data_IF_425064473872
#
_entry.id   IF_425064473872
#
_cell.length_a   1.000
_cell.length_b   1.000
_cell.length_c   1.000
_cell.angle_alpha   90.00
_cell.angle_beta   90.00
_cell.angle_gamma   90.00
#
_symmetry.space_group_name_H-M   'P 1'
#
loop_
_entity.id
_entity.type
_entity.pdbx_description
1 polymer ?
#
# COMPACT_ATOMS: atom_id res chain seq x y z
N UNK A 1 13.66 15.92 -12.03
CA UNK A 1 12.52 16.58 -11.12
C UNK A 1 11.23 16.96 -11.88
N UNK A 2 10.88 17.69 -12.83
CA UNK A 2 9.66 17.76 -13.37
C UNK A 2 8.69 16.08 -13.72
N UNK A 3 9.52 15.41 -14.55
CA UNK A 3 9.25 13.68 -15.19
C UNK A 3 8.99 13.31 -13.90
N UNK A 4 9.76 13.44 -12.38
CA UNK A 4 9.72 12.66 -11.02
C UNK A 4 8.07 13.24 -10.15
N UNK A 5 7.68 14.63 -10.54
CA UNK A 5 6.74 15.20 -9.92
C UNK A 5 5.02 14.49 -10.54
N UNK A 6 5.74 14.25 -12.46
CA UNK A 6 4.05 13.89 -12.71
C UNK A 6 4.30 12.36 -12.41
N UNK A 7 5.65 12.07 -12.13
CA UNK A 7 5.40 10.41 -12.50
C UNK A 7 4.97 9.99 -10.65
N UNK A 8 5.09 11.03 -9.79
CA UNK A 8 4.43 10.54 -8.25
C UNK A 8 2.66 11.05 -8.32
N UNK A 9 2.08 11.47 -9.37
CA UNK A 9 1.45 12.05 -9.27
C UNK A 9 -0.07 11.15 -9.73
N UNK A 10 0.67 10.58 -11.22
CA UNK A 10 0.30 9.16 -11.52
C UNK A 10 0.02 8.13 -11.01
N UNK A 11 1.27 7.77 -10.26
CA UNK A 11 1.36 6.42 -8.63
C UNK A 11 0.35 6.88 -7.90
N UNK A 12 0.27 7.88 -7.43
CA UNK A 12 -0.73 8.19 -6.33
C UNK A 12 -2.15 7.59 -6.89
N UNK A 13 -2.56 8.36 -8.36
CA UNK A 13 -3.96 7.94 -8.85
C UNK A 13 -3.98 5.99 -9.43
N UNK A 14 -3.05 5.65 -9.78
CA UNK A 14 -2.85 4.23 -9.77
C UNK A 14 -2.87 3.87 -8.32
N UNK A 15 -2.34 4.04 -7.67
CA UNK A 15 -2.45 3.58 -5.84
C UNK A 15 -4.06 3.84 -5.70
N UNK A 16 -4.55 4.61 -5.44
CA UNK A 16 -5.85 4.95 -5.06
C UNK A 16 -6.69 4.09 -5.61
N UNK A 17 -6.75 4.26 -6.82
CA UNK A 17 -7.39 3.06 -7.88
C UNK A 17 -7.21 1.31 -7.23
N UNK A 18 -6.37 1.36 -7.21
CA UNK A 18 -5.64 -0.14 -6.49
C UNK A 18 -6.57 -0.46 -5.16
N UNK A 19 -6.06 0.53 -4.61
CA UNK A 19 -6.98 0.40 -3.12
C UNK A 19 -8.06 0.71 -2.73
N UNK A 20 -8.82 1.10 -4.29
CA UNK A 20 -10.52 1.10 -3.95
C UNK A 20 -10.76 -0.46 -4.28
N UNK A 21 -10.57 -1.08 -4.80
CA UNK A 21 -10.89 -2.60 -5.09
C UNK A 21 -10.99 -3.19 -3.44
N UNK A 22 -10.01 -2.77 -2.69
CA UNK A 22 -9.89 -3.75 -0.86
C UNK A 22 -11.29 -3.18 -0.37
N UNK A 23 -12.11 -1.78 -0.99
CA UNK A 23 -13.07 -1.91 -0.22
C UNK A 23 -14.50 -2.85 -0.06
N UNK A 24 -14.33 -3.48 -1.45
CA UNK A 24 -14.74 -4.87 -0.94
C UNK A 24 -14.79 -6.27 -0.12
N UNK A 25 -13.79 -6.21 0.45
CA UNK A 25 -13.62 -7.08 1.63
C UNK A 25 -12.84 -6.29 2.69
N UNK A 26 -12.63 -4.65 2.96
CA UNK A 26 -11.99 -4.22 4.56
C UNK A 26 -12.85 -2.77 4.09
N UNK A 27 -12.87 -2.17 5.50
CA UNK A 27 -13.83 -1.31 6.19
C UNK A 27 -13.13 -0.01 5.39
N UNK A 28 -13.56 1.06 5.27
CA UNK A 28 -12.84 1.81 4.46
C UNK A 28 -11.39 2.96 5.24
N UNK A 29 -11.81 2.77 6.64
CA UNK A 29 -10.38 2.83 7.59
C UNK A 29 -9.36 2.08 7.22
N UNK A 30 -9.40 1.21 6.88
CA UNK A 30 -8.14 -0.06 6.56
C UNK A 30 -7.98 0.51 5.18
N UNK A 31 -8.80 0.98 4.52
CA UNK A 31 -8.66 0.85 2.94
C UNK A 31 -7.75 1.86 2.66
N UNK A 32 -7.94 2.96 3.83
CA UNK A 32 -6.99 3.69 3.88
C UNK A 32 -5.74 4.42 4.49
N UNK A 33 -5.56 2.83 5.33
CA UNK A 33 -4.45 2.82 6.42
C UNK A 33 -3.39 2.05 4.68
N UNK A 34 -4.17 1.09 4.16
CA UNK A 34 -3.23 0.29 2.92
C UNK A 34 -2.76 1.22 1.80
N UNK A 35 -3.44 2.49 1.44
CA UNK A 35 -3.39 3.58 0.62
C UNK A 35 -2.14 4.69 1.45
N UNK A 36 -2.13 4.87 2.69
CA UNK A 36 -0.87 6.30 3.47
C UNK A 36 0.23 5.13 3.08
N UNK A 37 0.14 3.64 4.06
CA UNK A 37 1.42 2.68 3.69
C UNK A 37 2.05 2.67 2.64
N UNK A 38 1.48 2.13 1.26
CA UNK A 38 1.62 2.12 0.44
C UNK A 38 2.01 3.36 -0.27
N UNK A 39 1.36 4.25 -0.11
CA UNK A 39 1.96 5.96 -0.38
C UNK A 39 3.13 6.11 0.15
N UNK A 40 3.38 6.09 1.67
CA UNK A 40 4.75 6.05 1.88
C UNK A 40 5.68 5.62 2.17
N UNK A 41 5.48 3.80 1.47
CA UNK A 41 6.50 3.22 0.76
C UNK A 41 7.50 3.48 -0.40
N UNK A 42 6.37 3.75 -1.21
CA UNK A 42 6.89 4.55 -2.43
C UNK A 42 7.18 6.19 -2.44
N UNK A 43 6.93 6.98 -1.71
CA UNK A 43 6.91 8.29 -1.47
C UNK A 43 8.70 8.03 -0.66
N UNK A 44 8.79 7.04 0.03
CA UNK A 44 10.15 7.31 0.99
C UNK A 44 11.21 6.76 0.56
N UNK A 45 10.96 5.40 -0.64
CA UNK A 45 12.07 4.15 -1.21
C UNK A 45 11.96 3.11 0.42
N UNK A 46 11.41 3.14 1.36
CA UNK A 46 11.79 2.68 2.64
C UNK A 46 10.70 2.11 3.49
N UNK A 47 11.15 0.55 4.11
CA UNK A 47 9.72 0.02 4.75
C UNK A 47 9.98 0.52 6.43
N UNK A 48 10.86 0.98 6.68
CA UNK A 48 10.64 1.26 8.10
C UNK A 48 9.57 2.80 8.49
N UNK A 49 8.63 1.95 9.61
CA UNK A 49 7.56 3.46 9.52
C UNK A 49 8.18 4.61 9.70
N UNK A 50 8.91 4.86 10.76
CA UNK A 50 9.39 6.41 10.78
C UNK A 50 9.37 6.81 9.61
N UNK A 51 9.72 6.45 8.63
CA UNK A 51 9.76 7.25 7.18
C UNK A 51 9.10 7.22 6.57
N UNK A 52 8.22 6.42 6.01
CA UNK A 52 6.64 5.95 5.83
C UNK A 52 5.80 7.43 6.43
N UNK A 53 5.96 7.39 7.53
CA UNK A 53 5.30 8.09 8.99
C UNK A 53 5.84 9.71 8.19
N UNK A 54 6.92 10.20 7.98
CA UNK A 54 7.18 11.38 7.07
C UNK A 54 7.02 11.38 6.06
N UNK A 55 6.92 10.92 5.44
CA UNK A 55 6.35 10.46 3.93
C UNK A 55 4.85 11.24 3.76
N UNK A 56 4.36 10.97 4.92
CA UNK A 56 2.74 11.31 5.10
C UNK A 56 2.44 12.75 5.10
N UNK A 57 3.54 13.53 5.47
CA UNK A 57 3.30 14.84 6.02
C UNK A 57 2.22 15.25 6.29
N UNK A 58 1.64 14.63 8.18
CA UNK A 58 0.21 15.11 8.46
C UNK A 58 0.68 15.90 9.26
N UNK A 59 -0.26 16.90 9.73
CA UNK A 59 -0.32 18.20 10.53
C UNK A 59 -0.36 17.64 12.35
N UNK A 60 0.59 16.56 12.40
CA UNK A 60 0.67 16.15 13.99
C UNK A 60 2.36 16.15 14.29
N UNK A 61 2.51 15.71 15.45
CA UNK A 61 3.89 15.21 15.72
C UNK A 61 3.91 13.67 15.22
N UNK A 62 5.14 13.73 14.38
CA UNK A 62 5.38 12.62 13.88
C UNK A 62 5.27 10.99 14.73
N UNK A 63 5.73 11.11 16.14
CA UNK A 63 5.05 10.34 17.39
C UNK A 63 4.00 9.53 16.78
N UNK A 64 2.63 10.63 16.77
CA UNK A 64 1.09 10.28 16.75
C UNK A 64 1.02 9.50 15.42
N UNK A 65 1.50 9.78 14.45
CA UNK A 65 1.55 9.30 13.18
C UNK A 65 2.17 7.80 13.23
N UNK A 66 3.23 8.09 13.51
CA UNK A 66 3.73 6.94 13.82
C UNK A 66 2.98 5.40 15.09
N UNK A 67 2.81 5.95 16.13
CA UNK A 67 1.56 5.58 16.84
C UNK A 67 0.19 4.99 15.96
N UNK A 68 -0.07 5.52 15.48
CA UNK A 68 -1.11 5.23 14.89
C UNK A 68 -0.97 4.68 13.67
N UNK A 69 -0.16 4.52 12.93
CA UNK A 69 0.26 3.15 11.54
C UNK A 69 0.63 1.89 12.77
N UNK A 70 1.09 2.08 13.79
CA UNK A 70 1.60 0.69 14.02
C UNK A 70 0.62 0.02 14.84
N UNK A 71 -0.24 1.07 15.74
CA UNK A 71 -1.16 0.75 15.94
C UNK A 71 -2.88 -0.21 15.36
N UNK A 72 -3.04 0.32 14.12
CA UNK A 72 -3.64 0.42 12.55
C UNK A 72 -3.01 -1.18 12.07
N UNK A 73 -1.83 -1.05 12.05
CA UNK A 73 -1.34 -2.33 11.24
C UNK A 73 -1.49 -3.72 11.78
N UNK A 74 -1.16 -3.71 13.44
CA UNK A 74 -0.99 -4.39 14.16
C UNK A 74 -2.50 -4.87 14.55
N UNK A 75 -3.13 -4.17 14.46
CA UNK A 75 -4.65 -4.62 14.42
C UNK A 75 -5.60 -5.26 13.55
N UNK A 76 -4.86 -4.86 12.03
CA UNK A 76 -5.50 -4.82 10.93
C UNK A 76 -5.39 -6.19 9.85
N UNK A 77 -5.20 -7.16 10.61
CA UNK A 77 -4.09 -8.42 10.03
C UNK A 77 -4.68 -8.39 8.62
N UNK A 78 -6.16 -8.82 8.65
CA UNK A 78 -6.85 -9.19 7.42
C UNK A 78 -6.38 -8.21 6.44
N UNK A 79 -5.87 -7.61 6.26
CA UNK A 79 -4.86 -6.08 5.34
C UNK A 79 -4.08 -6.31 4.21
N UNK A 80 -3.43 -7.66 4.90
CA UNK A 80 -2.37 -8.47 4.29
C UNK A 80 -2.88 -9.32 3.46
N UNK A 81 -4.14 -10.04 3.80
CA UNK A 81 -4.86 -11.23 3.35
C UNK A 81 -5.59 -11.31 1.89
N UNK A 82 -6.21 -9.62 2.26
CA UNK A 82 -7.59 -9.38 1.41
C UNK A 82 -5.98 -8.39 0.16
N UNK A 83 -5.19 -8.12 0.86
CA UNK A 83 -4.52 -7.65 -0.50
C UNK A 83 -3.39 -8.44 -1.39
N UNK A 84 -3.40 -9.60 -0.70
CA UNK A 84 -3.14 -11.01 -1.47
C UNK A 84 -4.01 -11.66 -2.20
N UNK A 85 -5.45 -11.56 -2.13
CA UNK A 85 -6.42 -12.29 -2.44
C UNK A 85 -6.58 -11.10 -4.02
N UNK A 86 -6.45 -10.20 -3.35
CA UNK A 86 -6.75 -9.62 -4.91
C UNK A 86 -5.62 -9.62 -5.85
N UNK A 87 -4.74 -9.68 -5.56
CA UNK A 87 -3.29 -9.70 -6.34
C UNK A 87 -3.85 -10.82 -7.08
N UNK A 88 -3.89 -12.14 -6.60
CA UNK A 88 -4.03 -13.51 -7.10
C UNK A 88 -5.48 -13.54 -8.52
N UNK A 89 -6.62 -12.66 -7.71
CA UNK A 89 -7.91 -12.06 -8.68
C UNK A 89 -7.33 -11.44 -9.84
N UNK A 90 -6.67 -10.37 -9.67
CA UNK A 90 -6.02 -10.13 -10.66
C UNK A 90 -4.95 -10.98 -11.94
N UNK A 91 -4.05 -11.27 -11.43
CA UNK A 91 -3.33 -12.12 -11.97
C UNK A 91 -3.51 -13.20 -12.81
N UNK A 92 -4.61 -13.74 -11.85
CA UNK A 92 -4.94 -15.19 -12.66
C UNK A 92 -5.22 -15.41 -14.20
N UNK A 93 -5.94 -13.98 -14.33
CA UNK A 93 -6.18 -14.27 -16.21
C UNK A 93 -5.07 -13.87 -17.21
N UNK A 94 -3.95 -13.72 -16.33
CA UNK A 94 -2.35 -13.84 -17.06
C UNK A 94 -1.81 -14.69 -16.85
N UNK A 95 -2.11 -15.73 -16.11
CA UNK A 95 -1.57 -16.94 -15.94
C UNK A 95 -1.64 -18.04 -17.09
N UNK A 96 -0.40 -18.44 -17.62
CA UNK A 96 -0.36 -19.29 -19.10
C UNK A 96 0.49 -20.81 -18.42
N UNK A 97 0.14 -22.01 -19.56
CA UNK A 97 0.87 -23.23 -18.67
C UNK A 97 2.52 -23.28 -18.98
N UNK A 98 2.79 -21.91 -20.12
CA UNK A 98 3.99 -21.74 -20.32
C UNK A 98 4.77 -20.73 -19.19
N UNK A 99 4.36 -20.27 -18.04
CA UNK A 99 4.78 -19.74 -16.97
C UNK A 99 5.13 -20.34 -16.29
N UNK A 100 7.05 -19.54 -15.70
CA UNK A 100 8.05 -20.37 -14.43
C UNK A 100 7.45 -19.33 -13.50
N UNK A 101 7.38 -20.31 -12.54
CA UNK A 101 6.74 -20.45 -11.34
C UNK A 101 8.66 -19.95 -10.42
N UNK A 102 9.00 -18.96 -10.06
CA UNK A 102 10.02 -18.71 -9.62
C UNK A 102 9.90 -18.62 -7.79
N UNK A 103 10.95 -19.67 -7.44
CA UNK A 103 10.76 -19.66 -6.00
C UNK A 103 11.90 -19.51 -5.45
N UNK A 104 12.26 -18.47 -4.08
CA UNK A 104 13.18 -18.44 -3.54
C UNK A 104 13.02 -19.06 -1.81
N UNK A 105 13.92 -19.95 -1.89
CA UNK A 105 13.66 -20.70 -0.78
C UNK A 105 14.21 -20.04 0.95
#
# INVERSE_FOLDING_TARGET
MLQDAKDRAKWKARLIDWCDDLSDHLARPVVKLAAETLFGILASGSLRQAEIARALKEPCRLHHTQKRLSRMLSRHSELAWAAEQLQLQRITPYITDDMVLAIDP
#
